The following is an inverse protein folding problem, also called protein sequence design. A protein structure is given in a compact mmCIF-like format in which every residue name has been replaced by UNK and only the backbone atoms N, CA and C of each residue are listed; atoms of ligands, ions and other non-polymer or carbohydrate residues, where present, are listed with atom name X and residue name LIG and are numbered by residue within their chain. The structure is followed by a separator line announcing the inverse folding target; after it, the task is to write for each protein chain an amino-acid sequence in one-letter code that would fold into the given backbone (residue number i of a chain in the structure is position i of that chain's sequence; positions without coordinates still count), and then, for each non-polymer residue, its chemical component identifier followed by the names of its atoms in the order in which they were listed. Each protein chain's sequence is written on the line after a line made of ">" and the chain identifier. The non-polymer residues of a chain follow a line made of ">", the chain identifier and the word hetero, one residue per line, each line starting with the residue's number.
data_IF_650841310200
#
_entry.id   IF_650841310200
#
_cell.length_a   1.000
_cell.length_b   1.000
_cell.length_c   1.000
_cell.angle_alpha   90.00
_cell.angle_beta   90.00
_cell.angle_gamma   90.00
#
_symmetry.space_group_name_H-M   'P 1'
#
loop_
_entity.id
_entity.type
_entity.pdbx_description
1 polymer ?
#
# COMPACT_ATOMS: atom_id res chain seq x y z
N UNK A 1 -8.58 -0.02 22.86
CA UNK A 1 -7.29 0.40 22.57
C UNK A 1 -6.36 -0.86 23.37
N UNK A 2 -5.98 -1.41 23.89
CA UNK A 2 -5.55 -2.51 24.37
C UNK A 2 -5.38 -3.96 23.68
N UNK A 3 -6.40 -3.96 22.79
CA UNK A 3 -6.45 -4.99 21.83
C UNK A 3 -6.14 -4.95 20.22
N UNK A 4 -5.68 -3.61 20.24
CA UNK A 4 -5.11 -3.30 18.72
C UNK A 4 -3.71 -3.52 19.15
N UNK A 5 -2.91 -3.07 19.65
CA UNK A 5 -1.69 -3.17 19.82
C UNK A 5 -1.07 -4.19 19.47
N UNK A 6 -1.82 -5.59 20.46
CA UNK A 6 -1.74 -6.81 20.04
C UNK A 6 -1.82 -7.07 18.95
N UNK A 7 -2.37 -6.75 17.60
CA UNK A 7 -2.37 -7.11 16.34
C UNK A 7 -1.06 -6.17 15.41
N UNK A 8 -1.00 -5.21 16.06
CA UNK A 8 -0.14 -4.24 15.37
C UNK A 8 1.08 -4.64 15.96
N UNK A 9 1.83 -5.55 17.03
CA UNK A 9 2.76 -6.27 17.42
C UNK A 9 3.28 -7.76 16.81
N UNK A 10 1.96 -8.41 16.65
CA UNK A 10 1.51 -9.40 16.23
C UNK A 10 2.25 -9.40 14.50
N UNK A 11 1.81 -8.51 13.87
CA UNK A 11 2.12 -8.58 12.15
C UNK A 11 3.36 -8.15 12.47
N UNK A 12 3.87 -6.94 13.06
CA UNK A 12 4.76 -6.57 12.86
C UNK A 12 6.20 -7.26 13.61
N UNK A 13 5.81 -8.13 14.27
CA UNK A 13 6.87 -9.57 14.50
C UNK A 13 7.21 -10.04 13.12
N UNK A 14 6.01 -10.61 12.52
CA UNK A 14 6.04 -11.36 11.18
C UNK A 14 6.45 -10.78 10.19
N UNK A 15 6.19 -9.69 10.05
CA UNK A 15 7.07 -8.55 8.54
C UNK A 15 8.43 -8.33 9.54
N UNK A 16 8.83 -8.21 10.56
CA UNK A 16 10.61 -8.61 10.63
C UNK A 16 10.31 -9.35 10.39
N UNK A 17 10.16 -11.18 10.32
CA UNK A 17 11.38 -12.03 10.37
C UNK A 17 10.71 -13.14 9.17
N UNK A 18 10.06 -12.81 8.90
CA UNK A 18 9.06 -13.77 7.42
C UNK A 18 9.76 -13.52 6.15
N UNK A 19 10.52 -14.62 5.69
CA UNK A 19 10.29 -15.96 5.77
C UNK A 19 11.35 -16.46 6.82
N UNK A 20 10.92 -17.46 7.55
CA UNK A 20 11.41 -18.04 8.60
C UNK A 20 12.44 -19.19 8.64
N UNK A 21 11.61 -19.98 7.47
CA UNK A 21 12.57 -21.15 7.45
C UNK A 21 13.43 -21.57 6.42
N UNK A 22 14.93 -20.81 6.41
CA UNK A 22 16.00 -20.59 5.42
C UNK A 22 16.05 -21.09 4.02
N UNK A 23 14.72 -20.12 3.34
CA UNK A 23 14.55 -20.21 1.93
C UNK A 23 14.88 -18.73 1.24
N UNK A 24 15.03 -18.24 0.17
CA UNK A 24 15.68 -17.09 -0.36
C UNK A 24 14.40 -15.81 0.62
N UNK A 25 14.90 -14.67 0.53
CA UNK A 25 14.48 -13.58 1.22
C UNK A 25 13.32 -13.38 -0.22
N UNK A 26 11.97 -13.42 0.31
CA UNK A 26 11.10 -12.60 -0.94
C UNK A 26 11.76 -11.27 -1.11
N UNK A 27 11.21 -10.75 -2.68
CA UNK A 27 11.74 -9.72 -3.40
C UNK A 27 11.11 -8.04 -2.28
N UNK A 28 9.88 -8.25 -2.24
CA UNK A 28 9.61 -7.45 -1.18
C UNK A 28 9.43 -6.81 -0.35
N UNK A 29 10.20 -8.28 0.76
CA UNK A 29 11.03 -8.09 2.00
C UNK A 29 12.27 -7.16 1.80
N UNK A 30 13.13 -7.76 0.61
CA UNK A 30 14.22 -6.41 0.41
C UNK A 30 14.19 -5.10 -0.03
N UNK A 31 12.63 -4.81 -0.60
CA UNK A 31 12.46 -4.11 -0.63
C UNK A 31 11.85 -3.19 0.64
N UNK A 32 11.33 -3.42 1.24
CA UNK A 32 11.01 -2.74 2.45
C UNK A 32 12.15 -2.85 3.35
N UNK A 33 13.51 -3.77 3.74
CA UNK A 33 14.33 -3.28 3.99
C UNK A 33 14.98 -2.59 3.51
N UNK A 34 15.60 -2.74 2.01
CA UNK A 34 16.60 -1.65 1.71
C UNK A 34 15.85 0.16 1.73
N UNK A 35 14.84 -0.06 2.00
CA UNK A 35 13.81 1.68 1.54
C UNK A 35 14.80 2.45 0.54
N UNK A 36 15.24 3.66 1.05
CA UNK A 36 15.72 4.47 -0.24
C UNK A 36 17.04 4.36 0.09
N UNK A 37 17.62 3.49 0.43
CA UNK A 37 19.24 2.63 0.33
C UNK A 37 19.20 2.60 -0.61
N UNK A 38 20.70 2.97 -1.93
CA UNK A 38 20.98 2.80 -3.03
C UNK A 38 21.85 1.70 -3.19
N UNK A 39 21.08 0.66 -2.93
CA UNK A 39 21.63 -0.80 -2.37
C UNK A 39 20.79 -1.52 -3.66
N UNK A 40 21.52 -2.73 -3.99
CA UNK A 40 20.53 -3.40 -5.16
C UNK A 40 19.98 -4.24 -4.32
N UNK A 41 19.13 -4.91 -4.99
CA UNK A 41 18.00 -5.88 -4.52
C UNK A 41 18.75 -7.36 -4.42
N UNK A 42 19.30 -7.44 -3.46
CA UNK A 42 20.01 -8.73 -3.22
C UNK A 42 19.90 -9.03 -1.31
N UNK A 43 20.99 -10.53 -1.71
CA UNK A 43 21.06 -10.98 -0.18
C UNK A 43 22.08 -10.16 0.45
N UNK A 44 22.87 -9.09 0.22
CA UNK A 44 23.62 -8.34 0.88
C UNK A 44 22.44 -6.83 1.49
N UNK A 45 21.98 -6.69 1.05
CA UNK A 45 20.81 -5.73 2.29
C UNK A 45 20.73 -6.29 3.89
N UNK A 46 20.73 -5.60 4.89
CA UNK A 46 21.05 -6.55 5.79
C UNK A 46 19.57 -6.09 6.31
N UNK A 47 19.37 -6.85 7.47
CA UNK A 47 17.96 -7.84 7.85
C UNK A 47 17.46 -6.13 8.85
N UNK A 48 16.12 -6.00 8.92
CA UNK A 48 15.90 -4.72 10.19
C UNK A 48 16.82 -4.57 11.31
N UNK A 49 17.30 -3.49 11.96
CA UNK A 49 18.11 -3.82 12.91
C UNK A 49 16.72 -3.76 13.77
N UNK A 50 17.49 -4.35 15.18
CA UNK A 50 16.49 -4.53 16.66
C UNK A 50 15.67 -3.32 16.77
N UNK A 51 16.15 -2.15 16.75
CA UNK A 51 15.64 -1.01 16.64
C UNK A 51 14.76 0.22 15.68
N UNK A 52 14.60 -1.25 14.47
CA UNK A 52 14.00 -0.68 13.46
C UNK A 52 12.33 -0.50 13.57
N UNK A 53 11.82 0.92 13.56
CA UNK A 53 10.28 1.12 13.88
C UNK A 53 9.60 0.62 12.44
N UNK A 54 10.10 0.32 11.38
CA UNK A 54 9.58 -0.18 9.38
C UNK A 54 8.99 -1.22 10.00
N UNK A 55 8.57 -2.37 10.96
CA UNK A 55 7.90 -3.26 10.41
C UNK A 55 6.45 -3.07 11.28
N UNK A 56 6.47 -2.21 12.94
CA UNK A 56 5.33 -1.54 13.78
C UNK A 56 4.84 -0.52 12.11
N UNK A 57 5.16 0.63 11.63
CA UNK A 57 4.39 1.12 11.28
C UNK A 57 3.85 0.82 9.51
N UNK A 58 4.51 -0.33 9.26
CA UNK A 58 3.62 -1.05 8.59
C UNK A 58 2.56 -1.54 8.30
N UNK A 59 2.83 -2.72 10.04
CA UNK A 59 2.02 -3.12 10.27
C UNK A 59 -0.01 -2.15 10.82
N UNK A 60 0.36 -0.91 11.71
CA UNK A 60 -0.23 -0.14 11.82
C UNK A 60 -0.72 0.00 10.72
N UNK A 61 -0.14 0.54 9.57
CA UNK A 61 -0.83 0.74 8.39
C UNK A 61 -1.74 -0.21 7.84
N UNK A 62 -1.11 -1.45 7.46
CA UNK A 62 -2.00 -2.55 6.70
C UNK A 62 -3.03 -3.06 7.56
N UNK A 63 -2.68 -2.53 8.84
CA UNK A 63 -4.17 -3.10 9.91
C UNK A 63 -5.17 -1.77 10.07
N UNK A 64 -4.75 -0.79 9.72
CA UNK A 64 -5.56 0.50 9.08
C UNK A 64 -6.37 0.35 8.10
N UNK A 65 -6.29 -0.80 7.22
CA UNK A 65 -6.83 -0.74 5.83
C UNK A 65 -8.08 -2.09 5.96
N UNK A 66 -9.12 -2.34 4.94
CA UNK A 66 -9.99 -2.97 5.07
C UNK A 66 -9.27 -4.42 3.89
N UNK A 67 -9.30 -5.36 4.01
CA UNK A 67 -9.15 -6.77 2.77
C UNK A 67 -10.24 -7.48 3.17
N UNK A 68 -11.07 -7.77 3.73
CA UNK A 68 -12.10 -8.52 3.81
C UNK A 68 -12.82 -8.22 2.10
N UNK A 69 -13.30 -9.72 1.97
CA UNK A 69 -13.90 -9.52 0.64
C UNK A 69 -12.96 -9.23 -0.38
N UNK A 70 -11.72 -9.02 -0.51
CA UNK A 70 -11.24 -8.08 -1.38
C UNK A 70 -10.17 -9.51 -2.38
N UNK A 71 -10.39 -9.09 -3.40
CA UNK A 71 -8.96 -9.90 -3.94
C UNK A 71 -7.57 -9.87 -3.60
N UNK A 72 -6.87 -10.96 -3.51
CA UNK A 72 -5.43 -10.93 -3.28
C UNK A 72 -4.73 -10.04 -3.88
N UNK A 73 -4.52 -9.59 -4.92
CA UNK A 73 -4.15 -9.11 -6.25
C UNK A 73 -4.24 -7.35 -5.80
N UNK A 74 -5.22 -7.17 -5.85
CA UNK A 74 -5.53 -5.97 -5.80
C UNK A 74 -5.40 -5.81 -4.94
N UNK A 75 -5.34 -6.08 -3.17
CA UNK A 75 -5.30 -6.23 -2.08
C UNK A 75 -3.86 -5.85 -2.06
N UNK A 76 -2.41 -6.19 -2.66
CA UNK A 76 -1.38 -6.62 -2.71
C UNK A 76 -0.70 -4.91 -3.29
N UNK A 77 -1.58 -4.44 -4.34
CA UNK A 77 -1.24 -3.44 -5.27
C UNK A 77 -1.91 -2.06 -4.18
N UNK A 78 -2.96 -2.29 -3.26
CA UNK A 78 -3.26 -1.02 -1.98
C UNK A 78 -2.27 -0.87 -1.15
N UNK A 79 -1.85 -1.97 -0.52
CA UNK A 79 -0.93 -2.45 0.47
C UNK A 79 0.44 -1.79 0.20
N UNK A 80 0.55 -2.32 -0.95
CA UNK A 80 2.44 -1.70 -1.82
C UNK A 80 1.72 0.38 -1.73
N UNK A 81 0.71 0.55 -2.22
CA UNK A 81 0.89 2.05 -2.66
C UNK A 81 0.50 2.61 -0.91
N UNK A 82 0.13 1.93 0.08
CA UNK A 82 -0.37 3.00 0.80
C UNK A 82 1.75 3.03 1.76
N UNK A 83 2.10 1.69 1.82
CA UNK A 83 3.90 1.50 2.36
C UNK A 83 4.62 2.42 1.43
N UNK A 84 4.51 2.36 0.30
CA UNK A 84 5.55 3.28 -0.81
C UNK A 84 4.99 4.77 -0.62
N UNK A 85 3.74 5.42 -0.63
CA UNK A 85 3.77 6.74 -0.34
C UNK A 85 4.12 7.13 1.38
N UNK A 86 4.21 6.39 2.30
CA UNK A 86 4.43 6.76 3.80
C UNK A 86 6.11 6.58 3.61
N UNK A 87 6.92 6.68 2.76
CA UNK A 87 7.79 6.24 2.88
C UNK A 87 8.42 7.61 1.64
N UNK A 88 7.88 7.80 0.70
CA UNK A 88 8.29 8.63 -0.68
C UNK A 88 9.25 7.50 -1.44
N UNK A 89 9.07 6.55 -1.41
CA UNK A 89 9.96 5.38 -2.31
C UNK A 89 9.65 5.57 -4.13
N UNK A 90 10.38 5.37 -4.40
CA UNK A 90 10.78 5.16 -6.37
C UNK A 90 10.63 3.83 -6.05
N UNK A 91 9.80 3.22 -6.36
CA UNK A 91 9.84 1.86 -7.08
C UNK A 91 9.51 1.43 -8.38
N UNK A 92 10.25 0.92 -8.79
CA UNK A 92 9.51 -0.02 -10.23
C UNK A 92 8.08 -0.49 -9.68
N UNK A 93 7.64 -1.01 -11.11
CA UNK A 93 6.41 -1.99 -10.62
C UNK A 93 6.33 -3.16 -10.36
N UNK A 94 7.42 -3.83 -10.45
CA UNK A 94 7.90 -4.96 -10.23
C UNK A 94 8.20 -5.00 -8.29
N UNK A 95 9.11 -4.05 -8.33
CA UNK A 95 9.41 -4.39 -6.62
C UNK A 95 8.23 -3.76 -5.95
N UNK A 96 7.12 -2.80 -6.55
CA UNK A 96 6.00 -2.11 -5.76
C UNK A 96 4.79 -3.50 -5.64
N UNK A 97 4.61 -3.96 -7.15
CA UNK A 97 3.94 -5.48 -6.66
C UNK A 97 4.44 -6.89 -6.09
N UNK A 98 5.76 -6.44 -5.87
CA UNK A 98 6.59 -7.50 -4.50
C UNK A 98 7.02 -7.30 -3.90
N UNK A 99 6.84 -5.77 -3.25
CA UNK A 99 6.60 -5.37 -1.99
C UNK A 99 4.74 -5.62 -1.22
N UNK A 100 3.99 -5.41 -2.14
CA UNK A 100 2.59 -5.74 -2.09
C UNK A 100 2.48 -7.32 -1.86
N UNK A 101 2.66 -8.22 -2.83
CA UNK A 101 2.78 -9.62 -2.36
C UNK A 101 3.29 -9.82 -0.95
N UNK A 102 4.26 -9.20 -0.53
CA UNK A 102 4.83 -9.88 0.83
C UNK A 102 4.21 -9.09 1.83
N UNK A 103 3.34 -7.99 2.04
CA UNK A 103 2.23 -7.65 2.96
C UNK A 103 1.53 -8.12 3.10
N UNK A 104 0.77 -8.82 1.75
CA UNK A 104 -0.31 -9.78 2.03
C UNK A 104 -0.08 -11.05 2.67
N UNK A 105 0.89 -11.37 2.04
CA UNK A 105 1.79 -12.91 2.72
C UNK A 105 2.40 -12.83 4.49
N UNK A 106 2.60 -11.85 4.88
CA UNK A 106 2.42 -11.27 5.95
C UNK A 106 1.19 -11.19 6.93
N UNK A 107 0.14 -11.09 6.13
CA UNK A 107 -1.54 -10.77 6.55
C UNK A 107 -1.73 -12.34 7.12
N UNK A 108 -1.03 -12.87 5.81
CA UNK A 108 -1.91 -14.55 6.25
C UNK A 108 -1.20 -15.19 7.05
N UNK A 109 0.24 -14.73 7.16
CA UNK A 109 1.46 -16.04 7.56
C UNK A 109 1.21 -15.60 9.55
N UNK A 110 0.64 -14.30 9.81
CA UNK A 110 0.43 -13.90 10.93
C UNK A 110 -1.30 -14.07 11.09
N UNK A 111 -1.49 -15.08 10.54
CA UNK A 111 -3.21 -15.43 11.10
C UNK A 111 -4.19 -14.25 11.18
N UNK A 112 -4.21 -12.98 10.29
CA UNK A 112 -4.91 -11.68 10.61
C UNK A 112 -6.30 -12.04 9.30
N UNK A 113 -5.85 -12.75 8.27
CA UNK A 113 -6.11 -12.75 7.45
C UNK A 113 -6.21 -14.45 6.90
N UNK A 114 -7.12 -14.82 5.88
CA UNK A 114 -6.81 -16.27 4.99
C UNK A 114 -7.03 -15.81 3.90
N UNK A 115 -6.10 -16.39 2.57
CA UNK A 115 -6.76 -16.94 1.20
C UNK A 115 -7.90 -18.03 1.68
N UNK A 116 -8.99 -17.04 0.86
CA UNK A 116 -9.93 -18.16 0.11
C UNK A 116 -10.05 -17.95 -1.32
N UNK A 117 -10.20 -19.30 -1.74
CA UNK A 117 -10.98 -19.25 -3.55
C UNK A 117 -12.25 -19.30 -3.90
N UNK A 118 -12.10 -18.04 -4.61
CA UNK A 118 -13.77 -18.40 -5.06
C UNK A 118 -14.26 -18.89 -6.19
N UNK A 119 -15.47 -19.66 -6.51
CA UNK A 119 -15.77 -20.45 -7.62
C UNK A 119 -15.17 -20.20 -8.71
N UNK A 120 -14.80 -21.30 -9.34
CA UNK A 120 -14.20 -21.80 -10.97
C UNK A 120 -13.24 -21.19 -11.34
N UNK A 121 -12.92 -19.60 -11.05
CA UNK A 121 -11.52 -18.67 -11.32
C UNK A 121 -10.39 -19.17 -10.12
N UNK A 122 -9.62 -18.88 -10.99
CA UNK A 122 -8.18 -19.46 -10.28
C UNK A 122 -7.63 -18.04 -9.30
N UNK A 123 -8.61 -17.36 -8.47
CA UNK A 123 -8.75 -15.89 -8.19
C UNK A 123 -8.47 -15.97 -6.66
N UNK A 124 -7.80 -15.28 -6.16
CA UNK A 124 -7.24 -15.59 -4.61
C UNK A 124 -7.80 -14.40 -3.42
N UNK A 125 -8.87 -14.40 -2.68
CA UNK A 125 -9.81 -13.56 -2.09
C UNK A 125 -9.04 -13.57 -0.59
N UNK A 126 -8.75 -12.67 0.23
CA UNK A 126 -8.86 -12.52 1.66
C UNK A 126 -10.03 -11.82 2.23
N UNK A 127 -10.02 -12.99 3.40
CA UNK A 127 -11.13 -13.28 4.78
C UNK A 127 -10.31 -12.61 5.75
N UNK A 128 -11.01 -11.70 6.37
CA UNK A 128 -10.45 -11.79 7.72
C UNK A 128 -10.58 -12.52 8.76
N UNK A 129 -9.62 -13.05 9.90
CA UNK A 129 -10.10 -14.50 10.81
C UNK A 129 -11.09 -14.16 11.96
N UNK A 130 -11.24 -12.38 12.09
CA UNK A 130 -12.35 -12.45 13.08
C UNK A 130 -12.70 -11.05 13.04
N UNK A 131 -13.56 -10.29 13.75
CA UNK A 131 -14.37 -9.63 13.62
C UNK A 131 -13.28 -8.25 14.21
N UNK A 132 -12.58 -8.29 15.27
CA UNK A 132 -11.56 -7.52 16.06
C UNK A 132 -10.61 -6.80 14.72
N UNK A 133 -10.25 -7.72 14.02
CA UNK A 133 -9.42 -7.09 12.60
C UNK A 133 -10.11 -6.17 11.90
N UNK A 134 -11.79 -6.75 11.53
CA UNK A 134 -12.09 -5.73 10.78
C UNK A 134 -12.23 -4.23 11.20
N UNK A 135 -12.42 -4.45 12.79
CA UNK A 135 -12.66 -3.02 14.22
C UNK A 135 -11.28 -1.59 13.68
N UNK A 136 -10.22 -2.78 13.13
CA UNK A 136 -8.88 -2.35 13.11
C UNK A 136 -8.99 -1.15 12.32
N UNK A 137 -9.69 -1.41 10.65
CA UNK A 137 -9.43 -0.99 10.02
C UNK A 137 -10.55 0.57 9.89
N UNK A 138 -9.26 1.91 9.78
CA UNK A 138 -10.19 3.11 9.27
C UNK A 138 -10.83 2.45 8.45
N UNK A 139 -11.71 3.89 8.10
CA UNK A 139 -12.95 3.96 7.10
C UNK A 139 -12.52 4.30 5.95
N UNK A 140 -12.75 3.47 4.48
CA UNK A 140 -11.70 3.25 3.53
C UNK A 140 -11.59 4.95 3.27
N UNK A 141 -10.41 5.26 3.03
CA UNK A 141 -9.52 6.58 2.94
C UNK A 141 -10.21 7.40 1.74
N UNK A 142 -10.30 6.90 0.78
CA UNK A 142 -11.33 7.43 -0.51
C UNK A 142 -12.86 7.31 -0.59
N UNK A 143 -13.57 7.12 0.97
CA UNK A 143 -14.40 7.37 1.19
C UNK A 143 -14.92 8.07 2.29
N UNK A 144 -15.62 9.38 2.14
CA UNK A 144 -16.00 10.25 3.18
C UNK A 144 -17.21 10.89 3.05
N UNK A 145 -17.77 10.76 4.95
CA UNK A 145 -19.33 11.50 4.87
C UNK A 145 -19.43 13.33 4.58
N UNK A 146 -17.75 13.91 4.79
CA UNK A 146 -17.98 14.98 4.20
C UNK A 146 -17.22 14.97 2.67
N UNK A 147 -17.77 15.90 1.98
CA UNK A 147 -17.13 16.18 0.45
C UNK A 147 -15.69 16.56 0.75
N UNK A 148 -15.30 15.83 0.09
CA UNK A 148 -13.71 15.99 -0.21
C UNK A 148 -13.42 17.43 -0.64
N UNK A 149 -12.34 18.38 -0.34
CA UNK A 149 -11.92 19.66 -0.44
C UNK A 149 -11.98 19.37 -2.35
N UNK A 150 -11.70 20.54 -2.09
CA UNK A 150 -11.34 20.85 -4.17
C UNK A 150 -10.12 20.36 -4.32
N UNK A 151 -10.25 19.25 -5.51
CA UNK A 151 -8.77 19.26 -5.96
C UNK A 151 -8.08 20.07 -7.08
N UNK A 152 -6.59 20.43 -6.27
CA UNK A 152 -6.04 21.89 -7.09
C UNK A 152 -4.42 21.01 -7.92
N UNK A 153 -4.59 19.47 -7.71
CA UNK A 153 -3.62 18.57 -8.49
C UNK A 153 -4.03 17.08 -8.97
N UNK A 154 -3.34 16.44 -9.11
CA UNK A 154 -3.69 14.62 -9.80
C UNK A 154 -3.52 14.16 -8.29
N UNK A 155 -2.92 14.57 -7.07
CA UNK A 155 -2.62 13.68 -6.10
C UNK A 155 -3.05 15.20 -4.78
N UNK A 156 -4.05 14.83 -3.68
CA UNK A 156 -4.16 15.61 -2.81
C UNK A 156 -2.96 15.83 -1.72
N UNK A 157 -3.55 16.25 -0.57
CA UNK A 157 -2.67 16.37 0.79
C UNK A 157 -2.61 14.87 1.69
N UNK A 158 -3.62 14.49 1.07
CA UNK A 158 -3.58 12.78 2.39
C UNK A 158 -2.72 11.84 1.11
N UNK A 159 -2.23 12.19 -0.05
CA UNK A 159 -1.61 11.64 -1.57
C UNK A 159 -2.57 10.84 -1.90
N UNK A 160 -4.00 10.95 -2.20
CA UNK A 160 -4.81 9.99 -2.70
C UNK A 160 -4.59 10.64 -4.25
N UNK A 161 -5.04 10.00 -5.09
CA UNK A 161 -4.83 10.25 -6.77
C UNK A 161 -6.02 10.27 -7.30
N UNK A 162 -6.60 11.09 -7.93
CA UNK A 162 -7.80 11.65 -8.46
C UNK A 162 -8.00 10.50 -9.98
N UNK A 163 -7.04 10.08 -10.63
CA UNK A 163 -7.33 9.11 -11.46
C UNK A 163 -6.06 8.15 -11.52
N UNK A 164 -6.44 6.89 -11.27
CA UNK A 164 -5.42 5.87 -11.03
C UNK A 164 -5.21 5.73 -12.55
N UNK A 165 -3.97 5.72 -12.66
CA UNK A 165 -3.14 5.03 -14.17
C UNK A 165 -3.55 3.93 -14.73
N UNK A 166 -4.55 3.85 -15.84
CA UNK A 166 -5.41 2.59 -16.65
C UNK A 166 -4.19 1.82 -16.93
N UNK A 167 -4.38 -0.07 -16.82
CA UNK A 167 -3.51 -0.30 -17.88
C UNK A 167 -3.95 -0.37 -18.99
N UNK A 168 -2.46 -0.58 -19.97
CA UNK A 168 -0.92 -0.28 -19.41
C UNK A 168 -0.57 0.91 -19.65
N UNK A 169 -0.23 1.42 -18.08
CA UNK A 169 0.92 2.75 -18.40
C UNK A 169 1.76 2.57 -17.60
N UNK A 170 2.90 3.22 -18.31
CA UNK A 170 4.45 3.30 -16.75
C UNK A 170 3.81 4.11 -16.06
N UNK A 171 5.17 4.26 -15.29
CA UNK A 171 5.15 5.35 -14.15
C UNK A 171 5.73 6.85 -14.96
N UNK A 172 6.55 6.48 -16.01
CA UNK A 172 7.07 7.74 -16.53
C UNK A 172 6.05 8.59 -17.56
N UNK A 173 4.99 7.61 -18.29
CA UNK A 173 3.93 7.97 -18.94
C UNK A 173 2.68 8.06 -18.17
N UNK A 174 2.38 7.78 -17.15
CA UNK A 174 1.05 8.08 -15.73
C UNK A 174 1.04 9.89 -16.42
N UNK A 175 -0.12 9.86 -16.81
CA UNK A 175 -0.67 11.64 -17.21
C UNK A 175 -0.94 12.05 -16.00
N UNK A 176 -0.65 13.45 -16.15
CA UNK A 176 -0.55 14.24 -14.44
C UNK A 176 -1.20 15.02 -15.51
N UNK A 177 -2.19 15.39 -14.91
CA UNK A 177 -3.49 16.88 -15.53
C UNK A 177 -3.06 18.10 -14.74
N UNK A 178 -2.94 19.12 -15.75
CA UNK A 178 -2.33 20.15 -15.47
C UNK A 178 -2.91 21.12 -15.14
N UNK A 179 -3.05 22.62 -14.46
CA UNK A 179 -4.15 23.21 -13.77
C UNK A 179 -5.35 23.61 -14.64
N UNK A 180 -5.34 23.89 -15.68
CA UNK A 180 -6.27 23.94 -16.63
C UNK A 180 -7.20 23.12 -16.53
N UNK A 181 -6.75 21.49 -16.49
CA UNK A 181 -7.78 20.52 -16.36
C UNK A 181 -8.57 20.60 -15.01
N UNK A 182 -7.94 21.51 -13.82
CA UNK A 182 -8.89 21.91 -12.45
C UNK A 182 -9.61 22.92 -12.64
N UNK A 183 -9.32 23.82 -13.25
CA UNK A 183 -9.87 25.26 -12.86
C UNK A 183 -10.00 25.99 -14.58
N UNK A 184 -10.52 25.21 -15.58
CA UNK A 184 -10.25 25.62 -16.78
C UNK A 184 -9.18 26.67 -17.02
N UNK A 185 -10.05 27.14 -18.64
CA UNK A 185 -8.93 28.40 -18.79
C UNK A 185 -9.27 29.43 -18.39
N UNK A 186 -8.26 30.52 -18.12
CA UNK A 186 -8.76 31.99 -17.62
C UNK A 186 -9.13 32.64 -18.89
N UNK A 187 -10.17 33.44 -18.85
CA UNK A 187 -11.09 33.96 -19.68
C UNK A 187 -10.45 34.73 -20.55
N UNK A 188 -10.17 34.87 -21.77
CA UNK A 188 -9.25 35.53 -23.21
C UNK A 188 -8.97 36.89 -22.51
N UNK A 189 -8.09 37.41 -22.15
CA UNK A 189 -7.82 38.99 -21.46
C UNK A 189 -8.45 40.02 -23.01
N UNK A 190 -9.70 40.28 -22.88
CA UNK A 190 -10.04 41.29 -23.16
C UNK A 190 -9.22 42.37 -23.44
N UNK A 191 -7.80 42.74 -24.22
CA UNK A 191 -7.39 44.09 -23.83
C UNK A 191 -8.04 45.02 -24.81
N UNK A 192 -8.84 45.67 -24.32
CA UNK A 192 -9.86 46.57 -24.57
C UNK A 192 -8.91 47.49 -25.40
N UNK A 193 -9.97 48.78 -26.25
CA UNK A 193 -9.19 49.61 -27.02
C UNK A 193 -8.80 50.25 -27.20
#
# INVERSE_FOLDING_TARGET
>A
MADSQKYIDKLAHVVRVFPRDGGPRPLGMLVLQRGNRRLPLNKDIPDFSDDSTVPQEVAEMLLGMQFDNRKAVASAFNAAEVVNRRYGWSLTWEEEFELGAYCVSCLVKSKLYRLHKFFRFSEYWLTALNDAVLDLAETDYYTSHEPFPKWVSHTDDGGRKLVKPSHPQLRRTEWKPDKREFFGFDPPVTSGP
#
